data_IF_823065050108
#
_entry.id   IF_823065050108
#
_cell.length_a   1.000
_cell.length_b   1.000
_cell.length_c   1.000
_cell.angle_alpha   90.00
_cell.angle_beta   90.00
_cell.angle_gamma   90.00
#
_symmetry.space_group_name_H-M   'P 1'
#
loop_
_entity.id
_entity.type
_entity.pdbx_description
1 polymer ?
#
# COMPACT_ATOMS: atom_id res chain seq x y z
N UNK A 1 18.31 36.85 10.20
CA UNK A 1 17.08 36.93 10.80
C UNK A 1 16.33 35.61 9.62
N UNK A 2 16.38 34.73 10.63
CA UNK A 2 15.89 33.51 9.85
C UNK A 2 14.41 33.16 9.50
N UNK A 3 14.07 33.24 8.68
CA UNK A 3 12.58 33.57 8.52
C UNK A 3 11.65 32.07 8.61
N UNK A 4 10.79 32.03 9.36
CA UNK A 4 10.31 30.32 9.92
C UNK A 4 9.65 30.35 8.66
N UNK A 5 9.63 28.84 7.36
CA UNK A 5 9.39 28.94 6.66
C UNK A 5 7.34 28.19 7.65
N UNK A 6 6.47 28.69 7.57
CA UNK A 6 5.57 28.51 7.60
C UNK A 6 4.95 27.01 7.14
N UNK A 7 4.67 26.03 7.97
CA UNK A 7 4.12 25.05 7.42
C UNK A 7 3.02 24.97 6.75
N UNK A 8 3.25 23.97 5.07
CA UNK A 8 2.17 23.94 4.49
C UNK A 8 1.20 22.88 4.96
N UNK A 9 0.07 23.25 5.08
CA UNK A 9 -1.46 22.82 5.79
C UNK A 9 -1.43 21.64 5.50
N UNK A 10 -1.28 20.76 6.80
CA UNK A 10 -1.51 19.44 7.21
C UNK A 10 -3.26 19.64 6.12
N UNK A 11 -3.66 18.47 5.39
CA UNK A 11 -4.75 18.31 4.89
C UNK A 11 -6.13 18.05 5.98
N UNK A 12 -6.99 18.57 5.94
CA UNK A 12 -7.72 18.67 7.37
C UNK A 12 -8.60 16.80 7.11
N UNK A 13 -8.34 16.10 8.39
CA UNK A 13 -8.38 14.45 8.48
C UNK A 13 -7.82 13.58 8.45
N UNK A 14 -6.39 13.69 8.70
CA UNK A 14 -5.72 12.63 8.10
C UNK A 14 -5.07 12.22 9.42
N UNK A 15 -5.63 10.92 9.99
CA UNK A 15 -5.18 10.30 11.05
C UNK A 15 -3.86 9.84 10.75
N UNK A 16 -2.94 10.24 11.83
CA UNK A 16 -1.55 9.78 12.20
C UNK A 16 -1.18 8.36 12.46
N UNK A 17 -1.98 7.04 12.32
CA UNK A 17 -1.86 6.19 11.92
C UNK A 17 -2.69 5.53 10.60
N UNK A 18 -1.81 4.95 9.55
CA UNK A 18 -2.69 4.76 8.47
C UNK A 18 -2.53 3.27 8.27
N UNK A 19 -2.73 3.10 7.27
CA UNK A 19 -2.35 1.49 6.71
C UNK A 19 -0.74 1.74 5.61
N UNK A 20 -0.79 0.29 5.20
CA UNK A 20 0.77 0.82 4.07
C UNK A 20 0.14 0.76 2.90
N UNK A 21 -1.01 0.35 2.64
CA UNK A 21 -1.45 -0.06 1.41
C UNK A 21 -2.28 1.63 1.46
N UNK A 22 -2.53 1.99 1.98
CA UNK A 22 -3.28 3.43 1.59
C UNK A 22 -2.83 4.86 1.31
N UNK A 23 -1.17 4.47 1.98
CA UNK A 23 0.21 5.53 1.58
C UNK A 23 0.71 5.45 0.35
N UNK A 24 1.12 6.71 -0.07
CA UNK A 24 1.80 6.89 -1.39
C UNK A 24 3.09 6.60 -1.07
N UNK A 25 3.62 5.67 -2.09
CA UNK A 25 4.93 4.58 -1.64
C UNK A 25 5.70 4.92 -3.30
N UNK A 26 7.12 5.24 -2.54
CA UNK A 26 8.34 5.40 -3.16
C UNK A 26 9.03 3.92 -3.27
N UNK A 27 10.03 3.20 -4.11
CA UNK A 27 10.26 2.28 -4.15
C UNK A 27 11.02 1.92 -5.15
N UNK A 28 12.60 1.87 -4.10
CA UNK A 28 13.98 2.03 -4.85
C UNK A 28 14.06 1.04 -5.74
N UNK A 29 13.35 -0.12 -6.09
CA UNK A 29 13.57 -0.88 -7.41
C UNK A 29 12.50 0.10 -8.54
N UNK A 30 11.04 0.58 -8.17
CA UNK A 30 10.88 1.26 -9.76
C UNK A 30 11.37 2.11 -10.05
N UNK A 31 11.92 2.99 -8.96
CA UNK A 31 13.04 4.45 -9.59
C UNK A 31 14.80 3.65 -10.27
N UNK A 32 14.85 2.86 -9.75
CA UNK A 32 15.88 2.13 -10.63
C UNK A 32 15.34 1.30 -12.19
N UNK A 33 14.25 1.10 -12.11
CA UNK A 33 13.73 0.47 -14.06
C UNK A 33 13.04 1.42 -14.11
N UNK A 34 12.76 3.01 -13.48
CA UNK A 34 12.38 3.88 -14.48
C UNK A 34 13.69 4.90 -15.05
N UNK A 35 14.78 4.28 -14.68
CA UNK A 35 16.34 4.91 -14.95
C UNK A 35 16.11 6.53 -14.69
N UNK A 36 15.16 6.69 -12.92
CA UNK A 36 15.65 7.74 -12.96
C UNK A 36 16.90 8.35 -11.96
N UNK A 37 17.25 7.19 -11.76
CA UNK A 37 18.95 7.53 -10.90
C UNK A 37 20.07 8.35 -12.41
N UNK A 38 19.60 7.93 -13.58
CA UNK A 38 19.91 8.17 -14.98
C UNK A 38 19.73 10.07 -15.08
N UNK A 39 20.72 10.61 -15.41
CA UNK A 39 20.47 12.16 -16.10
C UNK A 39 19.99 11.74 -16.78
N UNK A 40 18.48 12.86 -16.86
CA UNK A 40 17.48 13.10 -17.84
C UNK A 40 16.78 12.37 -17.47
N UNK A 41 16.70 11.06 -16.49
CA UNK A 41 14.71 10.12 -16.25
C UNK A 41 13.87 10.83 -16.83
N UNK A 42 12.92 10.58 -17.03
CA UNK A 42 11.70 10.09 -17.09
C UNK A 42 11.07 10.60 -15.73
N UNK A 43 10.07 11.15 -16.04
CA UNK A 43 9.24 11.48 -14.69
C UNK A 43 8.05 10.14 -14.38
N UNK A 44 8.35 9.56 -13.17
CA UNK A 44 7.83 8.34 -12.55
C UNK A 44 6.34 8.62 -12.01
N UNK A 45 5.07 8.06 -12.46
CA UNK A 45 4.31 8.28 -11.93
C UNK A 45 3.99 6.86 -11.35
N UNK A 46 3.39 6.87 -9.62
CA UNK A 46 2.87 6.07 -8.93
C UNK A 46 1.41 5.95 -9.94
N UNK A 47 1.60 4.06 -10.21
CA UNK A 47 -0.79 4.10 -10.12
C UNK A 47 -1.12 4.88 -9.20
N UNK A 48 -2.35 5.02 -9.48
CA UNK A 48 -3.41 6.12 -9.13
C UNK A 48 -3.29 5.52 -7.22
N UNK A 49 -3.62 6.55 -6.73
CA UNK A 49 -3.23 6.48 -4.99
C UNK A 49 -4.89 7.00 -4.85
N UNK A 50 -5.79 6.04 -4.20
CA UNK A 50 -7.36 6.19 -3.86
C UNK A 50 -6.63 5.71 -1.88
N UNK A 51 -7.11 6.47 -1.31
CA UNK A 51 -7.06 6.25 0.23
C UNK A 51 -8.82 6.49 0.44
N UNK A 52 -9.34 5.55 1.40
CA UNK A 52 -10.13 4.95 1.38
C UNK A 52 -11.04 6.67 2.14
N UNK A 53 -12.13 7.03 1.80
CA UNK A 53 -12.37 8.38 2.56
C UNK A 53 -12.25 9.35 1.78
N UNK A 54 -10.63 9.64 0.97
CA UNK A 54 -10.64 10.73 0.15
C UNK A 54 -10.45 10.39 -1.67
N UNK A 55 -11.23 11.01 -1.80
CA UNK A 55 -11.33 10.93 -2.95
C UNK A 55 -9.86 11.41 -3.91
N UNK A 56 -9.07 10.18 -4.41
CA UNK A 56 -7.63 10.53 -4.14
C UNK A 56 -7.48 10.58 -6.23
N UNK A 57 -7.29 11.95 -6.45
CA UNK A 57 -6.22 12.46 -7.70
C UNK A 57 -5.25 11.34 -7.69
N UNK A 58 -4.14 11.68 -9.63
CA UNK A 58 -3.61 11.10 -9.70
C UNK A 58 -2.36 11.80 -8.56
N UNK A 59 -1.14 11.12 -8.14
CA UNK A 59 -0.13 11.76 -7.82
C UNK A 59 0.99 11.34 -8.71
N UNK A 60 1.60 12.51 -9.37
CA UNK A 60 2.95 12.28 -10.20
C UNK A 60 3.89 12.48 -9.46
N UNK A 61 5.20 11.69 -9.73
CA UNK A 61 6.53 12.06 -9.44
C UNK A 61 7.05 12.72 -10.03
N UNK A 62 8.02 13.78 -9.98
CA UNK A 62 9.40 13.78 -10.96
C UNK A 62 10.40 13.41 -9.59
N UNK A 63 11.13 12.64 -10.35
CA UNK A 63 12.59 12.17 -9.27
C UNK A 63 13.83 12.99 -9.90
N UNK A 64 14.19 13.86 -9.63
CA UNK A 64 15.07 14.41 -10.00
C UNK A 64 17.03 13.69 -9.68
N UNK A 65 17.69 13.28 -9.98
CA UNK A 65 19.12 13.16 -9.77
C UNK A 65 19.60 14.43 -9.21
N UNK A 66 19.95 14.68 -7.97
CA UNK A 66 20.85 15.61 -7.14
C UNK A 66 22.23 15.07 -6.70
N UNK A 67 22.71 14.94 -7.97
CA UNK A 67 23.96 14.13 -8.05
C UNK A 67 24.05 12.77 -7.84
N UNK A 68 25.26 12.07 -7.72
CA UNK A 68 25.25 10.65 -7.19
C UNK A 68 24.36 9.76 -6.66
N UNK A 69 24.04 10.20 -5.50
CA UNK A 69 24.05 9.96 -4.34
C UNK A 69 22.45 10.66 -3.54
N UNK A 70 21.57 11.44 -4.38
CA UNK A 70 20.50 11.59 -3.71
C UNK A 70 19.97 11.95 -4.84
N UNK A 71 18.38 12.28 -4.25
CA UNK A 71 16.99 12.44 -5.36
C UNK A 71 16.30 12.96 -4.54
N UNK A 72 15.94 14.24 -5.14
CA UNK A 72 14.97 15.02 -4.95
C UNK A 72 13.59 14.70 -6.10
N UNK A 73 12.68 14.68 -4.73
CA UNK A 73 11.23 14.35 -5.33
C UNK A 73 9.74 15.30 -5.43
N UNK A 74 9.62 15.55 -6.40
CA UNK A 74 8.54 16.84 -6.89
C UNK A 74 7.27 16.07 -7.11
N UNK A 75 6.63 16.22 -6.11
CA UNK A 75 5.31 15.93 -5.78
C UNK A 75 4.46 17.09 -7.06
N UNK A 76 3.79 15.99 -7.84
CA UNK A 76 2.59 17.12 -8.77
C UNK A 76 1.61 16.50 -8.48
N UNK A 77 0.52 17.10 -8.40
CA UNK A 77 -1.16 16.82 -7.99
C UNK A 77 -1.71 17.39 -9.18
N UNK A 78 -2.38 15.77 -9.50
CA UNK A 78 -3.36 16.21 -10.46
C UNK A 78 -4.68 15.73 -9.78
N UNK A 79 -5.44 16.82 -9.54
CA UNK A 79 -7.01 16.34 -9.14
C UNK A 79 -7.92 15.81 -9.94
N UNK A 80 -8.87 15.54 -10.07
CA UNK A 80 -9.97 14.60 -11.03
C UNK A 80 -10.62 16.47 -11.53
N UNK A 81 -11.41 16.10 -12.48
CA UNK A 81 -11.65 17.24 -13.36
C UNK A 81 -13.02 18.20 -12.67
N UNK A 82 -12.11 19.31 -11.99
CA UNK A 82 -13.47 19.92 -11.36
C UNK A 82 -12.02 20.53 -9.78
N UNK A 83 -11.35 19.77 -9.60
CA UNK A 83 -10.26 20.18 -8.25
C UNK A 83 -9.27 21.08 -8.49
N UNK A 84 -9.30 22.25 -7.99
CA UNK A 84 -8.02 22.89 -8.19
C UNK A 84 -6.81 22.47 -8.46
N UNK A 85 -5.72 22.64 -9.36
CA UNK A 85 -4.82 22.34 -9.34
C UNK A 85 -3.80 22.72 -8.05
N UNK A 86 -3.14 21.78 -7.05
CA UNK A 86 -2.28 22.27 -5.66
C UNK A 86 -1.14 22.46 -6.17
N UNK A 87 -0.54 23.58 -5.84
CA UNK A 87 1.35 24.19 -5.62
C UNK A 87 1.52 22.54 -5.82
N UNK A 88 3.17 22.48 -6.77
CA UNK A 88 3.73 21.36 -6.40
C UNK A 88 4.80 21.33 -5.45
N UNK A 89 4.59 20.16 -4.38
CA UNK A 89 5.05 20.12 -3.04
C UNK A 89 6.50 19.44 -3.30
N UNK A 90 7.52 20.32 -3.46
CA UNK A 90 9.38 19.57 -3.13
C UNK A 90 9.22 19.53 -2.00
N UNK A 91 9.30 18.12 -2.24
CA UNK A 91 10.08 17.32 -1.07
C UNK A 91 11.79 17.99 -0.90
N UNK A 92 12.01 17.44 0.34
CA UNK A 92 13.79 17.21 0.87
C UNK A 92 14.57 16.25 -0.16
N UNK A 93 15.80 16.76 -0.31
CA UNK A 93 16.64 15.24 -0.93
C UNK A 93 16.42 14.32 -0.37
N UNK A 94 16.26 12.91 -0.50
CA UNK A 94 16.53 11.82 -0.01
C UNK A 94 17.92 10.63 -0.54
N UNK A 95 18.76 11.11 0.76
CA UNK A 95 19.92 10.30 0.34
C UNK A 95 19.87 8.22 -0.44
N UNK A 96 20.47 8.34 -1.57
CA UNK A 96 20.78 6.98 -1.55
C UNK A 96 21.42 6.51 -1.45
N UNK A 97 21.83 5.04 -1.13
CA UNK A 97 22.95 3.98 -0.62
C UNK A 97 22.53 2.90 -1.30
N UNK A 98 24.03 2.17 -1.54
CA UNK A 98 24.12 1.00 -2.17
C UNK A 98 24.49 -0.30 -1.50
N UNK A 99 23.81 -1.17 -1.68
CA UNK A 99 25.19 -2.20 -1.38
C UNK A 99 25.11 -3.45 -2.41
N UNK A 100 26.20 -4.18 -2.21
CA UNK A 100 26.62 -5.44 -3.25
C UNK A 100 26.15 -6.86 -2.78
N UNK A 101 24.92 -7.66 -2.84
CA UNK A 101 24.65 -8.81 -2.31
C UNK A 101 25.33 -9.62 -2.88
N UNK A 102 25.68 -10.59 -2.25
CA UNK A 102 26.40 -11.76 -2.54
C UNK A 102 26.46 -12.73 -3.83
N UNK A 103 24.59 -12.42 -4.42
CA UNK A 103 24.47 -12.78 -5.55
C UNK A 103 25.01 -11.94 -7.00
N UNK A 104 25.53 -11.11 -6.57
CA UNK A 104 25.96 -9.78 -7.66
C UNK A 104 24.88 -8.75 -7.37
N UNK A 105 25.42 -7.92 -8.15
CA UNK A 105 24.52 -6.99 -8.70
C UNK A 105 24.76 -6.09 -8.03
N UNK A 106 23.21 -4.79 -8.12
CA UNK A 106 23.51 -3.72 -6.87
C UNK A 106 22.28 -3.10 -6.30
N UNK A 107 22.07 -3.66 -4.97
CA UNK A 107 20.64 -3.05 -4.27
C UNK A 107 20.62 -2.12 -3.97
N UNK A 108 19.59 -0.87 -4.25
CA UNK A 108 19.48 0.56 -4.01
C UNK A 108 19.08 0.61 -3.12
N UNK A 109 19.17 1.40 -1.57
CA UNK A 109 18.67 1.87 -0.52
C UNK A 109 18.29 3.53 -0.45
N UNK A 110 17.09 3.74 0.12
CA UNK A 110 17.26 5.51 -0.05
C UNK A 110 17.12 5.24 1.79
N UNK A 111 17.51 6.49 2.46
CA UNK A 111 18.05 6.53 3.93
C UNK A 111 16.97 7.35 4.26
N UNK A 112 16.21 6.89 5.33
CA UNK A 112 14.81 7.73 5.70
C UNK A 112 15.25 8.75 6.53
N UNK A 113 14.54 10.39 6.20
CA UNK A 113 15.08 11.37 6.62
C UNK A 113 15.11 11.44 8.06
N UNK A 114 14.03 10.57 8.58
CA UNK A 114 13.91 11.01 9.67
C UNK A 114 14.75 9.75 11.07
N UNK A 115 15.17 8.81 10.51
CA UNK A 115 15.61 8.05 11.05
C UNK A 115 17.24 7.66 11.22
N UNK A 116 17.56 8.10 9.94
CA UNK A 116 18.68 7.44 9.16
C UNK A 116 18.90 6.23 8.50
N UNK A 117 17.82 5.04 9.12
CA UNK A 117 18.25 3.61 8.98
C UNK A 117 18.06 3.82 7.32
N UNK A 118 18.29 2.77 6.37
CA UNK A 118 18.33 2.35 5.41
C UNK A 118 16.88 1.55 4.94
N UNK A 119 16.32 2.28 4.06
CA UNK A 119 15.00 1.39 3.66
C UNK A 119 15.00 1.38 2.16
N UNK A 120 14.02 -0.07 1.33
CA UNK A 120 13.73 -0.23 0.13
C UNK A 120 12.47 1.06 -0.11
N UNK A 121 11.98 1.04 0.40
CA UNK A 121 10.69 1.65 0.36
C UNK A 121 10.40 2.91 1.24
N UNK A 122 10.21 3.75 0.86
CA UNK A 122 9.46 5.32 1.51
C UNK A 122 8.29 5.23 1.10
N UNK A 123 7.89 5.89 2.60
CA UNK A 123 6.35 6.30 2.34
C UNK A 123 5.44 7.85 2.83
N UNK A 124 4.67 8.28 2.25
CA UNK A 124 4.30 9.53 2.04
C UNK A 124 2.96 9.28 2.72
N UNK A 125 2.53 9.96 3.48
CA UNK A 125 1.17 9.56 4.34
C UNK A 125 0.26 11.26 4.02
N UNK A 126 0.48 12.26 3.77
CA UNK A 126 -0.22 13.73 3.57
C UNK A 126 -0.39 14.46 4.88
N UNK A 127 0.15 13.52 6.00
CA UNK A 127 0.13 14.44 7.05
C UNK A 127 1.61 14.50 7.23
N UNK A 128 2.43 13.58 6.81
CA UNK A 128 3.79 14.36 7.18
C UNK A 128 4.14 14.99 5.66
N UNK A 129 4.83 16.01 5.30
CA UNK A 129 5.78 16.69 4.39
C UNK A 129 6.58 16.31 3.54
N UNK A 130 6.67 14.80 4.04
CA UNK A 130 8.00 14.00 4.26
C UNK A 130 7.85 13.06 3.96
N UNK A 131 8.84 12.06 3.06
CA UNK A 131 9.01 10.97 2.47
C UNK A 131 10.00 9.54 3.93
N UNK A 132 9.06 9.30 4.81
CA UNK A 132 9.90 7.95 5.90
C UNK A 132 9.22 6.51 5.63
N UNK A 133 10.77 6.07 6.38
CA UNK A 133 10.21 4.73 6.80
C UNK A 133 8.77 4.39 7.12
N UNK A 134 8.61 2.91 7.21
CA UNK A 134 7.29 2.57 7.74
C UNK A 134 7.09 2.44 9.04
N UNK A 135 8.12 2.20 9.62
CA UNK A 135 8.41 2.41 10.84
C UNK A 135 8.18 4.29 11.46
N UNK A 136 8.37 4.92 10.64
CA UNK A 136 8.59 6.64 11.24
C UNK A 136 7.27 7.50 10.61
N UNK A 137 6.67 6.58 9.92
CA UNK A 137 5.39 6.95 9.47
C UNK A 137 4.34 6.59 10.03
N UNK A 138 4.92 5.39 11.18
CA UNK A 138 4.17 5.15 11.66
C UNK A 138 2.49 4.05 11.12
N UNK A 139 3.01 3.77 9.80
CA UNK A 139 2.31 2.85 9.18
C UNK A 139 1.94 1.16 9.63
N UNK A 140 1.19 0.58 9.24
CA UNK A 140 0.90 -1.14 9.49
C UNK A 140 0.43 -1.67 8.77
N UNK A 141 0.63 -2.63 8.22
CA UNK A 141 0.11 -3.68 7.12
C UNK A 141 -1.71 -3.60 7.62
N UNK A 142 -2.09 -3.93 6.73
CA UNK A 142 -3.88 -4.52 6.68
C UNK A 142 -3.92 -5.21 7.68
N UNK A 143 -3.39 -6.48 6.83
CA UNK A 143 -2.89 -7.78 8.08
C UNK A 143 -2.86 -7.88 9.81
N UNK A 144 -2.65 -6.33 9.73
CA UNK A 144 -2.21 -6.08 11.38
C UNK A 144 -3.31 -5.73 12.13
N UNK A 145 -3.96 -4.69 11.20
CA UNK A 145 -5.57 -4.42 11.96
C UNK A 145 -6.97 -4.73 11.54
N UNK A 146 -6.12 -5.87 10.61
CA UNK A 146 -7.67 -6.86 10.33
C UNK A 146 -8.04 -7.35 11.48
N UNK A 147 -9.87 -7.14 11.96
CA UNK A 147 -10.54 -8.07 12.98
C UNK A 147 -10.60 -9.52 12.72
N UNK A 148 -11.19 -9.92 13.63
CA UNK A 148 -11.81 -11.46 13.55
C UNK A 148 -12.26 -11.74 11.76
N UNK A 149 -14.04 -10.89 12.08
CA UNK A 149 -14.16 -11.35 10.94
C UNK A 149 -13.83 -10.91 9.70
N UNK A 150 -13.21 -10.34 9.39
CA UNK A 150 -12.25 -10.12 8.24
C UNK A 150 -11.03 -10.79 8.13
N UNK A 151 -10.83 -11.12 8.96
CA UNK A 151 -9.46 -12.45 8.87
C UNK A 151 -10.22 -13.84 8.54
N UNK A 152 -11.25 -13.98 9.69
CA UNK A 152 -12.30 -15.58 8.63
C UNK A 152 -12.62 -15.09 7.07
N UNK A 153 -13.27 -14.19 6.65
CA UNK A 153 -13.81 -13.73 5.43
C UNK A 153 -12.05 -14.22 4.40
N UNK A 154 -11.18 -13.42 5.07
CA UNK A 154 -9.60 -13.89 4.03
C UNK A 154 -9.74 -14.96 4.19
N UNK A 155 -9.69 -15.94 5.26
CA UNK A 155 -9.53 -17.73 5.36
C UNK A 155 -10.29 -18.39 4.78
N UNK A 156 -11.42 -18.04 4.40
CA UNK A 156 -12.20 -18.17 3.34
C UNK A 156 -11.88 -18.44 2.01
N UNK A 157 -11.84 -16.99 1.66
CA UNK A 157 -11.19 -16.69 0.95
C UNK A 157 -10.00 -17.53 -0.16
N UNK A 158 -9.34 -17.91 0.60
CA UNK A 158 -8.15 -18.56 0.02
C UNK A 158 -8.37 -20.32 0.30
N UNK A 159 -9.96 -20.66 1.36
CA UNK A 159 -10.17 -21.86 1.21
C UNK A 159 -10.87 -22.09 -0.70
N UNK A 160 -12.05 -20.71 -0.77
CA UNK A 160 -12.39 -20.55 -2.00
C UNK A 160 -11.86 -20.67 -3.48
N UNK A 161 -10.91 -19.84 -3.33
CA UNK A 161 -9.70 -19.87 -4.53
C UNK A 161 -8.90 -21.71 -5.03
N UNK A 162 -9.23 -22.17 -3.51
CA UNK A 162 -8.56 -23.83 -4.26
C UNK A 162 -9.65 -24.37 -4.52
N UNK A 163 -11.26 -24.02 -4.44
CA UNK A 163 -12.36 -24.60 -4.92
C UNK A 163 -12.66 -24.10 -6.27
N UNK A 164 -11.76 -23.10 -7.15
CA UNK A 164 -11.25 -22.40 -7.99
C UNK A 164 -12.71 -21.14 -7.90
N UNK A 165 -13.59 -21.01 -7.42
CA UNK A 165 -13.99 -19.89 -7.00
C UNK A 165 -13.94 -18.53 -6.90
N UNK A 166 -12.63 -17.98 -6.82
CA UNK A 166 -11.93 -16.85 -7.39
C UNK A 166 -10.73 -17.16 -8.42
N UNK A 167 -10.97 -17.80 -9.38
CA UNK A 167 -9.94 -17.60 -10.22
C UNK A 167 -10.56 -16.58 -11.76
N UNK A 168 -9.67 -16.14 -12.00
CA UNK A 168 -10.38 -15.08 -12.65
C UNK A 168 -10.59 -15.28 -14.48
N UNK A 169 -10.19 -16.79 -14.70
CA UNK A 169 -10.53 -17.77 -15.66
C UNK A 169 -11.43 -19.04 -15.44
N UNK A 170 -12.71 -19.29 -15.92
CA UNK A 170 -13.16 -20.42 -15.83
C UNK A 170 -12.19 -21.80 -15.54
N UNK A 171 -12.24 -22.29 -14.19
CA UNK A 171 -12.06 -23.21 -13.85
C UNK A 171 -12.54 -24.55 -14.36
N UNK A 172 -12.16 -25.69 -15.29
CA UNK A 172 -12.41 -26.78 -16.02
C UNK A 172 -13.17 -27.31 -14.72
N UNK A 173 -14.16 -27.72 -14.75
CA UNK A 173 -15.04 -28.74 -13.79
C UNK A 173 -15.57 -30.74 -13.95
N UNK A 174 -15.63 -30.86 -12.92
CA UNK A 174 -16.83 -32.29 -13.25
C UNK A 174 -17.76 -31.88 -13.45
N UNK A 175 -18.77 -33.03 -14.14
CA UNK A 175 -19.83 -32.95 -14.43
C UNK A 175 -20.64 -32.81 -12.68
N UNK A 176 -20.30 -33.12 -11.46
CA UNK A 176 -20.67 -32.69 -10.27
C UNK A 176 -19.90 -31.30 -9.65
N UNK A 177 -19.19 -30.42 -10.34
CA UNK A 177 -19.15 -29.26 -10.05
C UNK A 177 -17.63 -29.03 -9.00
N UNK A 178 -16.90 -29.93 -9.18
CA UNK A 178 -15.71 -29.77 -8.59
C UNK A 178 -14.59 -29.69 -9.55
N UNK A 179 -13.71 -28.98 -9.23
CA UNK A 179 -12.46 -28.57 -10.06
C UNK A 179 -11.71 -30.09 -10.38
N UNK A 180 -11.86 -30.10 -11.56
CA UNK A 180 -10.94 -31.31 -12.26
C UNK A 180 -10.05 -31.71 -11.89
N UNK A 181 -9.91 -33.16 -11.53
CA UNK A 181 -9.07 -33.98 -11.04
C UNK A 181 -8.91 -33.82 -9.18
N UNK A 182 -9.83 -32.94 -8.69
CA UNK A 182 -9.88 -32.60 -7.20
C UNK A 182 -10.71 -34.07 -6.85
N UNK A 183 -10.23 -34.91 -5.88
CA UNK A 183 -10.71 -35.68 -4.84
C UNK A 183 -12.01 -35.29 -4.14
N UNK A 184 -13.00 -36.07 -4.38
CA UNK A 184 -14.61 -35.78 -3.49
C UNK A 184 -14.37 -35.16 -2.13
N UNK A 185 -13.71 -36.37 -1.44
CA UNK A 185 -13.18 -36.20 0.39
C UNK A 185 -12.91 -34.44 0.32
N UNK A 186 -11.77 -33.99 -0.50
CA UNK A 186 -10.50 -33.02 -0.18
C UNK A 186 -11.88 -31.79 -0.61
N UNK A 187 -12.81 -32.04 -1.86
CA UNK A 187 -13.72 -30.63 -1.97
C UNK A 187 -14.65 -30.80 -1.00
N UNK A 188 -15.51 -32.01 -0.43
CA UNK A 188 -16.30 -31.42 0.46
C UNK A 188 -15.79 -30.85 1.84
N UNK A 189 -14.38 -31.25 2.30
CA UNK A 189 -13.61 -30.76 3.19
C UNK A 189 -13.21 -29.09 3.58
N UNK A 190 -13.13 -28.78 1.94
CA UNK A 190 -12.94 -27.25 1.77
C UNK A 190 -13.81 -26.80 1.87
N UNK A 191 -14.82 -27.14 1.21
CA UNK A 191 -16.52 -26.50 1.27
C UNK A 191 -17.01 -26.31 2.38
N UNK A 192 -16.98 -27.46 3.16
CA UNK A 192 -17.43 -27.40 4.75
C UNK A 192 -16.59 -26.76 5.43
N UNK A 193 -14.84 -26.76 5.33
CA UNK A 193 -14.60 -25.39 5.99
C UNK A 193 -14.61 -23.75 5.58
N UNK A 194 -14.58 -23.79 4.33
CA UNK A 194 -15.30 -22.60 3.75
C UNK A 194 -16.83 -21.94 4.00
N UNK A 195 -17.92 -23.18 4.54
CA UNK A 195 -18.96 -22.93 4.96
C UNK A 195 -18.94 -22.12 6.28
N UNK A 196 -18.26 -22.81 7.45
CA UNK A 196 -17.99 -22.65 8.38
C UNK A 196 -17.31 -21.43 9.54
N UNK A 197 -16.14 -20.80 8.59
CA UNK A 197 -15.74 -19.61 8.22
C UNK A 197 -16.70 -18.39 7.52
N UNK A 198 -17.37 -18.40 6.98
CA UNK A 198 -18.06 -17.92 6.44
C UNK A 198 -18.98 -17.55 7.39
N UNK A 199 -19.64 -18.36 7.74
CA UNK A 199 -21.13 -18.63 8.75
C UNK A 199 -20.32 -18.04 9.78
N UNK A 200 -19.46 -18.32 10.28
CA UNK A 200 -18.98 -17.45 11.50
C UNK A 200 -18.56 -15.93 11.38
N UNK A 201 -17.95 -15.66 10.18
CA UNK A 201 -17.86 -14.35 9.46
C UNK A 201 -18.74 -13.48 9.93
N UNK A 202 -19.80 -14.13 9.13
CA UNK A 202 -21.60 -13.11 8.94
C UNK A 202 -21.70 -12.55 10.27
N UNK A 203 -21.62 -13.78 11.55
CA UNK A 203 -22.07 -13.43 12.91
C UNK A 203 -21.23 -12.17 13.26
N UNK A 204 -19.85 -12.22 13.22
CA UNK A 204 -19.38 -11.38 13.95
C UNK A 204 -19.08 -10.28 13.43
N UNK A 205 -19.59 -9.98 11.83
CA UNK A 205 -19.16 -8.67 11.00
C UNK A 205 -20.92 -7.94 11.08
N UNK A 206 -21.65 -8.79 11.56
CA UNK A 206 -23.58 -8.31 11.76
C UNK A 206 -23.33 -7.76 13.04
N UNK A 207 -22.69 -8.50 14.52
CA UNK A 207 -22.40 -8.23 15.63
C UNK A 207 -21.58 -6.57 15.52
N UNK A 208 -20.65 -6.58 14.56
CA UNK A 208 -19.29 -5.36 15.16
C UNK A 208 -20.37 -3.94 14.11
N UNK A 209 -21.16 -4.29 13.19
CA UNK A 209 -22.33 -3.46 12.56
C UNK A 209 -23.02 -2.63 13.62
N UNK A 210 -24.03 -3.86 14.38
CA UNK A 210 -25.20 -3.54 15.12
C UNK A 210 -24.14 -2.54 16.74
N UNK A 211 -23.25 -3.14 16.79
CA UNK A 211 -22.33 -2.51 18.13
C UNK A 211 -21.68 -0.72 17.15
N UNK A 212 -21.52 -0.56 16.12
CA UNK A 212 -20.89 0.81 15.46
C UNK A 212 -20.09 0.62 14.86
N UNK A 213 -19.48 -0.66 15.30
CA UNK A 213 -18.18 -0.55 15.46
C UNK A 213 -17.37 -1.20 14.12
N UNK A 214 -16.40 -0.36 12.95
CA UNK A 214 -15.63 -1.01 12.19
C UNK A 214 -15.21 -2.44 12.29
N UNK A 215 -15.94 -3.30 11.18
CA UNK A 215 -16.03 -4.76 11.35
C UNK A 215 -14.73 -5.21 10.97
N UNK A 216 -14.14 -4.36 10.15
CA UNK A 216 -13.16 -4.67 9.34
C UNK A 216 -11.25 -4.33 10.06
N UNK A 217 -11.38 -3.15 10.48
CA UNK A 217 -10.31 -2.84 11.17
C UNK A 217 -10.35 -2.53 12.65
N UNK A 218 -9.53 -2.88 13.27
CA UNK A 218 -9.23 -2.11 14.68
C UNK A 218 -9.21 -0.32 14.34
N UNK A 219 -9.67 0.59 15.35
CA UNK A 219 -9.94 1.74 15.22
C UNK A 219 -7.89 2.33 15.48
N UNK A 220 -7.66 3.49 15.50
CA UNK A 220 -6.34 3.54 15.68
C UNK A 220 -6.55 3.89 17.47
N UNK A 221 -5.90 3.16 17.86
CA UNK A 221 -5.85 3.92 19.32
C UNK A 221 -4.15 4.97 19.29
#
# INVERSE_FOLDING_TARGET
MKARAKGAGSAPGCAKHGLVEDAVVLRMSDLRRSGAFDSGGMPWSSPGWSRRGCMGGRLDFRVHADGRDRVRVLQLWSGHAGAAELPPVTCEPIKLTVTTPFFGGVRWWATCPSCGCRAATLFWTGWQARYACRTCAGLRYACQREKEPARLLRRSGKVRARLGEAAMWPVERSTDGRPKWMRRATYDRLRTAAERLDRRAIVLFANAIASGADPVFRSAS
#
